data_IF_134470924780
#
_entry.id   IF_134470924780
#
_cell.length_a   1.000
_cell.length_b   1.000
_cell.length_c   1.000
_cell.angle_alpha   90.00
_cell.angle_beta   90.00
_cell.angle_gamma   90.00
#
_symmetry.space_group_name_H-M   'P 1'
#
loop_
_entity.id
_entity.type
_entity.pdbx_description
1 polymer ?
#
# COMPACT_ATOMS: atom_id res chain seq x y z
N UNK A 1 34.01 32.92 -17.24
CA UNK A 1 34.32 32.18 -15.47
C UNK A 1 32.73 31.81 -15.70
N UNK A 2 32.44 31.24 -15.87
CA UNK A 2 31.40 30.35 -15.81
C UNK A 2 31.05 29.98 -15.01
N UNK A 3 30.11 29.87 -13.59
CA UNK A 3 30.29 29.81 -11.99
C UNK A 3 29.39 28.77 -11.72
N UNK A 4 30.82 26.96 -11.72
CA UNK A 4 30.05 25.84 -11.37
C UNK A 4 29.87 25.27 -10.41
N UNK A 5 28.77 26.68 -9.51
CA UNK A 5 28.12 26.96 -8.45
C UNK A 5 26.40 27.03 -8.76
N UNK A 6 26.05 27.43 -10.06
CA UNK A 6 24.52 26.91 -10.12
C UNK A 6 23.87 25.85 -10.72
N UNK A 7 24.77 24.89 -10.85
CA UNK A 7 23.97 23.67 -12.07
C UNK A 7 23.85 22.77 -10.48
N UNK A 8 24.61 22.78 -9.61
CA UNK A 8 24.21 22.28 -8.43
C UNK A 8 22.76 22.10 -7.64
N UNK A 9 22.17 23.07 -7.74
CA UNK A 9 21.25 24.02 -7.37
C UNK A 9 19.77 23.14 -7.67
N UNK A 10 20.13 22.94 -8.63
CA UNK A 10 18.57 22.32 -9.71
C UNK A 10 18.51 20.84 -9.67
N UNK A 11 19.83 20.43 -9.49
CA UNK A 11 19.79 18.84 -8.86
C UNK A 11 18.81 18.16 -7.87
N UNK A 12 19.26 18.81 -6.71
CA UNK A 12 18.68 18.85 -5.49
C UNK A 12 16.96 19.04 -5.16
N UNK A 13 16.46 19.42 -6.14
CA UNK A 13 15.06 19.52 -5.67
C UNK A 13 13.81 18.49 -6.88
N UNK A 14 14.57 18.10 -7.24
CA UNK A 14 13.59 16.30 -8.43
C UNK A 14 13.86 16.00 -7.43
N UNK A 15 14.92 15.07 -6.12
CA UNK A 15 14.87 14.17 -5.05
C UNK A 15 13.65 13.67 -4.45
N UNK A 16 12.93 14.69 -3.79
CA UNK A 16 12.49 15.44 -3.19
C UNK A 16 10.47 14.74 -3.37
N UNK A 17 10.53 14.81 -4.68
CA UNK A 17 8.96 15.01 -4.73
C UNK A 17 8.80 13.19 -4.65
N UNK A 18 10.68 11.76 -4.90
CA UNK A 18 9.93 10.83 -5.05
C UNK A 18 9.42 10.06 -3.94
N UNK A 19 10.35 10.68 -2.45
CA UNK A 19 10.09 10.26 -1.62
C UNK A 19 8.57 10.21 -1.04
N UNK A 20 7.89 11.15 -1.64
CA UNK A 20 6.24 11.05 -1.20
C UNK A 20 5.44 10.04 -2.17
N UNK A 21 6.10 9.74 -3.28
CA UNK A 21 5.39 8.80 -3.91
C UNK A 21 5.50 7.21 -3.59
N UNK A 22 6.55 7.36 -2.40
CA UNK A 22 6.94 5.89 -1.81
C UNK A 22 6.34 5.53 -0.68
N UNK A 23 5.15 6.43 -0.16
CA UNK A 23 4.31 6.12 1.18
C UNK A 23 3.13 5.18 0.13
N UNK A 24 2.92 5.21 -0.95
CA UNK A 24 1.99 4.85 -1.38
C UNK A 24 1.83 4.05 -3.13
N UNK A 25 3.21 3.98 -3.14
CA UNK A 25 3.74 2.95 -4.31
C UNK A 25 3.44 1.65 -4.08
N UNK A 26 2.66 0.89 -4.12
CA UNK A 26 2.54 -0.34 -4.12
C UNK A 26 2.42 -0.27 -5.59
N UNK A 27 3.19 -1.05 -6.25
CA UNK A 27 3.76 -1.03 -7.43
C UNK A 27 2.41 -2.14 -7.96
N UNK A 28 1.13 -1.19 -8.28
CA UNK A 28 0.18 -2.09 -8.82
C UNK A 28 0.90 -2.53 -10.51
N UNK A 29 1.88 -3.26 -10.39
CA UNK A 29 1.79 -4.38 -12.22
C UNK A 29 0.42 -4.91 -12.27
N UNK A 30 0.14 -4.41 -13.25
CA UNK A 30 -1.12 -5.02 -13.79
C UNK A 30 -0.33 -6.34 -14.82
N UNK A 31 0.31 -7.07 -14.37
CA UNK A 31 -0.01 -8.09 -14.75
C UNK A 31 -1.15 -9.01 -14.72
N UNK A 32 -1.96 -9.51 -15.56
CA UNK A 32 -3.37 -10.07 -15.58
C UNK A 32 -3.50 -11.00 -15.04
N UNK A 33 -2.17 -11.85 -13.95
CA UNK A 33 -2.68 -12.58 -12.29
C UNK A 33 -3.43 -12.11 -11.42
N UNK A 34 -3.77 -13.28 -10.09
CA UNK A 34 -4.56 -13.06 -8.88
C UNK A 34 -4.00 -11.70 -7.69
N UNK A 35 -4.81 -10.69 -8.40
CA UNK A 35 -4.28 -9.59 -6.91
C UNK A 35 -5.01 -9.88 -5.96
N UNK A 36 -3.43 -9.66 -5.03
CA UNK A 36 -3.42 -9.93 -3.81
C UNK A 36 -3.53 -8.49 -3.38
N UNK A 37 -4.36 -8.35 -1.99
CA UNK A 37 -4.77 -6.91 -1.52
C UNK A 37 -4.13 -7.12 -0.46
N UNK A 38 -3.95 -6.41 0.70
CA UNK A 38 -3.34 -6.06 1.76
C UNK A 38 -4.09 -5.18 2.68
N UNK A 39 -4.90 -5.94 3.51
CA UNK A 39 -6.42 -5.01 4.64
C UNK A 39 -5.45 -5.18 5.94
N UNK A 40 -5.05 -3.69 6.15
CA UNK A 40 -4.62 -3.46 7.25
C UNK A 40 -5.53 -2.92 8.42
N UNK A 41 -5.68 -3.14 9.75
CA UNK A 41 -6.43 -2.84 10.93
C UNK A 41 -5.96 -2.69 12.18
N UNK A 42 -5.94 -2.20 12.93
CA UNK A 42 -5.35 -1.87 14.27
C UNK A 42 -6.57 -1.98 15.50
N UNK A 43 -5.75 -3.55 16.11
CA UNK A 43 -6.33 -3.91 16.94
C UNK A 43 -7.95 -4.85 16.89
N UNK A 44 -8.34 -4.90 15.73
CA UNK A 44 -9.53 -5.65 15.44
C UNK A 44 -9.28 -7.01 15.25
N UNK A 45 -8.28 -7.56 15.09
CA UNK A 45 -7.94 -9.29 15.50
C UNK A 45 -8.24 -9.69 16.84
N UNK A 46 -9.52 -9.63 17.03
CA UNK A 46 -10.27 -10.32 18.23
C UNK A 46 -11.97 -10.91 17.94
N UNK A 47 -12.18 -12.00 19.03
CA UNK A 47 -13.31 -13.01 19.29
C UNK A 47 -14.49 -11.77 19.03
N UNK A 48 -14.83 -10.32 18.57
CA UNK A 48 -15.35 -9.94 18.46
C UNK A 48 -15.68 -9.41 16.84
N UNK A 49 -14.56 -9.03 16.34
CA UNK A 49 -14.75 -8.35 14.68
C UNK A 49 -13.89 -9.43 14.04
N UNK A 50 -13.21 -10.49 14.70
CA UNK A 50 -12.88 -11.80 13.54
C UNK A 50 -13.72 -12.34 12.42
N UNK A 51 -15.14 -12.62 13.18
CA UNK A 51 -15.99 -13.08 12.89
C UNK A 51 -17.00 -12.61 11.30
N UNK A 52 -16.43 -10.93 12.02
CA UNK A 52 -17.10 -10.22 10.63
C UNK A 52 -16.42 -9.68 9.56
N UNK A 53 -15.29 -10.00 10.06
CA UNK A 53 -14.18 -9.51 8.67
C UNK A 53 -13.69 -10.69 7.93
N UNK A 54 -13.99 -11.29 8.76
CA UNK A 54 -13.75 -13.07 7.56
C UNK A 54 -15.27 -13.03 6.94
N UNK A 55 -16.34 -13.13 7.47
CA UNK A 55 -17.33 -12.60 6.25
C UNK A 55 -16.80 -12.06 5.03
N UNK A 56 -16.61 -10.71 5.55
CA UNK A 56 -16.21 -9.56 4.80
C UNK A 56 -15.91 -9.87 3.46
N UNK A 57 -14.44 -10.09 4.10
CA UNK A 57 -13.10 -10.69 2.96
C UNK A 57 -13.73 -12.02 2.27
N UNK A 58 -14.37 -13.18 2.67
CA UNK A 58 -15.13 -14.20 1.69
C UNK A 58 -16.19 -13.69 1.00
N UNK A 59 -17.30 -12.45 1.02
CA UNK A 59 -17.90 -12.37 0.24
C UNK A 59 -17.17 -11.47 -0.55
N UNK A 60 -16.34 -10.43 -0.48
CA UNK A 60 -15.40 -9.89 -1.61
C UNK A 60 -14.89 -10.87 -2.49
N UNK A 61 -14.17 -11.71 -2.13
CA UNK A 61 -13.42 -13.12 -2.62
C UNK A 61 -14.24 -13.83 -3.46
N UNK A 62 -15.56 -13.74 -2.73
CA UNK A 62 -16.24 -14.71 -4.10
C UNK A 62 -16.96 -13.76 -5.38
N UNK A 63 -16.77 -12.17 -4.86
CA UNK A 63 -17.32 -11.75 -6.07
C UNK A 63 -16.38 -11.38 -6.71
N UNK A 64 -15.37 -11.38 -6.29
CA UNK A 64 -13.75 -11.04 -7.05
C UNK A 64 -12.81 -12.06 -6.98
N UNK A 65 -13.11 -13.15 -8.06
CA UNK A 65 -12.33 -14.39 -7.94
C UNK A 65 -10.71 -14.35 -8.68
N UNK A 66 -10.74 -13.13 -8.93
CA UNK A 66 -9.12 -12.90 -9.66
C UNK A 66 -8.39 -11.80 -8.09
N UNK A 67 -9.00 -11.68 -7.01
CA UNK A 67 -8.64 -11.13 -5.66
C UNK A 67 -8.31 -12.04 -4.17
N UNK A 68 -7.04 -11.85 -3.86
CA UNK A 68 -6.90 -12.27 -2.90
C UNK A 68 -7.01 -11.11 -1.85
N UNK A 69 -7.39 -11.28 -0.79
CA UNK A 69 -7.54 -10.45 0.45
C UNK A 69 -6.36 -11.11 1.48
N UNK A 70 -5.69 -9.97 2.03
CA UNK A 70 -4.59 -10.43 3.39
C UNK A 70 -4.82 -9.45 4.30
N UNK A 71 -5.70 -9.92 5.25
CA UNK A 71 -5.56 -9.56 6.80
C UNK A 71 -4.50 -9.48 7.56
N UNK A 72 -4.20 -7.80 7.61
CA UNK A 72 -2.95 -7.49 8.87
C UNK A 72 -3.75 -6.65 9.87
N UNK A 73 -3.34 -7.26 11.04
CA UNK A 73 -3.81 -6.52 12.19
C UNK A 73 -2.66 -6.16 13.04
N UNK A 74 -2.27 -4.81 13.25
CA UNK A 74 -1.14 -4.44 14.17
C UNK A 74 -1.77 -4.17 15.65
N UNK A 75 -1.38 -4.23 16.58
CA UNK A 75 -1.34 -3.52 17.98
C UNK A 75 -1.53 -2.30 17.42
N UNK A 76 -2.39 -1.62 18.05
CA UNK A 76 -2.49 0.07 18.56
C UNK A 76 -1.39 0.18 19.88
N UNK A 77 -0.68 0.95 19.55
CA UNK A 77 -0.26 1.62 20.87
C UNK A 77 -0.44 1.69 22.25
#
# INVERSE_FOLDING_TARGET
>A
MFSMKKILAIAGAGAMLVSVAACGSGTAGDDGGKKEISFQTWNLKNDKYTPYFEALIKAYEKDHPDVTVKWLDAPSD
#
